data_IF_007462465495
#
_entry.id   IF_007462465495
#
_cell.length_a   1.000
_cell.length_b   1.000
_cell.length_c   1.000
_cell.angle_alpha   90.00
_cell.angle_beta   90.00
_cell.angle_gamma   90.00
#
_symmetry.space_group_name_H-M   'P 1'
#
loop_
_entity.id
_entity.type
_entity.pdbx_description
1 polymer ?
#
# COMPACT_ATOMS: atom_id res chain seq x y z
N UNK A 1 19.53 -2.28 -29.86
CA UNK A 1 19.37 -1.42 -29.57
C UNK A 1 19.40 -0.88 -28.26
N UNK A 2 19.90 -0.14 -27.93
CA UNK A 2 19.56 0.35 -26.70
C UNK A 2 18.91 1.37 -25.98
N UNK A 3 17.93 1.20 -25.21
CA UNK A 3 16.98 2.38 -25.07
C UNK A 3 17.54 3.13 -24.34
N UNK A 4 17.59 4.34 -23.91
CA UNK A 4 17.96 5.32 -23.48
C UNK A 4 16.70 5.53 -22.32
N UNK A 5 17.12 5.10 -21.40
CA UNK A 5 16.46 5.29 -20.15
C UNK A 5 16.25 6.68 -19.75
N UNK A 6 15.05 7.43 -20.10
CA UNK A 6 15.26 8.66 -19.12
C UNK A 6 14.93 8.48 -17.72
N UNK A 7 15.50 8.94 -16.99
CA UNK A 7 15.29 9.22 -15.12
C UNK A 7 14.26 9.84 -14.97
N UNK A 8 13.00 9.39 -15.00
CA UNK A 8 12.04 10.34 -14.41
C UNK A 8 11.66 9.97 -13.23
N UNK A 9 11.92 10.28 -11.58
CA UNK A 9 11.37 10.24 -10.88
C UNK A 9 11.11 11.33 -9.96
N UNK A 10 9.88 12.27 -9.95
CA UNK A 10 9.66 13.09 -9.10
C UNK A 10 9.65 11.57 -7.41
N UNK A 11 10.73 11.84 -6.87
CA UNK A 11 10.67 12.05 -5.55
C UNK A 11 9.56 10.11 -5.26
N UNK A 12 10.67 9.58 -4.63
CA UNK A 12 10.08 8.41 -3.94
C UNK A 12 10.51 8.71 -2.24
N UNK A 13 10.40 8.17 -1.36
CA UNK A 13 9.90 8.42 -0.09
C UNK A 13 10.79 7.36 0.23
N UNK A 14 11.69 6.90 -0.36
CA UNK A 14 12.29 5.54 -0.28
C UNK A 14 13.61 5.37 -1.24
N UNK A 15 14.73 4.70 -0.36
CA UNK A 15 15.71 4.87 -1.72
C UNK A 15 15.99 3.74 -2.45
N UNK A 16 14.63 3.50 -3.17
CA UNK A 16 14.64 2.43 -4.32
C UNK A 16 14.34 3.48 -5.15
N UNK A 17 15.18 3.41 -6.72
CA UNK A 17 14.80 4.15 -7.94
C UNK A 17 13.82 3.55 -8.79
N UNK A 18 13.00 3.89 -9.06
CA UNK A 18 12.05 3.89 -10.23
C UNK A 18 11.83 3.94 -11.28
N UNK A 19 12.46 2.97 -12.60
CA UNK A 19 12.78 3.57 -14.01
C UNK A 19 11.36 3.68 -14.66
N UNK A 20 11.16 4.40 -15.60
CA UNK A 20 10.20 4.08 -15.99
C UNK A 20 10.05 4.92 -17.61
N UNK A 21 9.89 3.92 -18.93
CA UNK A 21 9.92 4.36 -20.55
C UNK A 21 9.53 3.47 -21.26
N UNK A 22 8.74 4.24 -22.52
CA UNK A 22 8.31 3.84 -23.35
C UNK A 22 9.12 3.19 -24.72
N UNK A 23 8.08 1.64 -24.90
CA UNK A 23 8.73 0.83 -25.68
C UNK A 23 7.65 1.24 -27.08
N UNK A 24 8.17 0.92 -28.58
CA UNK A 24 7.47 2.04 -29.53
C UNK A 24 8.12 0.28 -30.20
N UNK A 25 7.55 -0.99 -30.07
CA UNK A 25 7.54 -2.05 -31.17
C UNK A 25 6.60 -2.55 -31.83
N UNK A 26 6.00 -1.94 -32.94
CA UNK A 26 4.68 -2.53 -33.21
C UNK A 26 5.14 -4.18 -34.06
N UNK A 27 4.00 -4.56 -34.07
CA UNK A 27 3.70 -5.93 -34.69
C UNK A 27 4.73 -7.19 -34.23
N UNK A 28 5.82 -6.83 -33.23
CA UNK A 28 6.93 -7.77 -32.26
C UNK A 28 5.81 -8.28 -30.68
N UNK A 29 6.33 -9.35 -30.65
CA UNK A 29 5.82 -9.69 -29.21
C UNK A 29 7.51 -10.26 -28.80
N UNK A 30 6.95 -9.47 -27.20
CA UNK A 30 8.27 -9.55 -26.36
C UNK A 30 7.96 -11.21 -25.88
N UNK A 31 9.26 -11.32 -25.98
CA UNK A 31 9.71 -13.19 -25.83
C UNK A 31 10.49 -13.47 -24.36
N UNK A 32 11.37 -12.60 -24.26
CA UNK A 32 11.95 -12.49 -22.99
C UNK A 32 12.29 -11.31 -22.25
N UNK A 33 12.81 -11.44 -20.98
CA UNK A 33 13.26 -10.16 -20.44
C UNK A 33 14.30 -10.24 -19.46
N UNK A 34 15.75 -9.68 -19.73
CA UNK A 34 16.88 -10.01 -19.26
C UNK A 34 17.26 -8.61 -18.48
N UNK A 35 18.05 -8.79 -17.32
CA UNK A 35 18.85 -7.80 -16.69
C UNK A 35 19.98 -8.20 -16.66
N UNK A 36 21.30 -6.73 -16.99
CA UNK A 36 22.29 -7.21 -17.45
C UNK A 36 22.74 -5.93 -16.62
N UNK A 37 23.99 -5.96 -15.51
CA UNK A 37 24.42 -5.03 -15.06
C UNK A 37 25.84 -5.11 -15.09
N UNK A 38 26.75 -3.84 -15.61
CA UNK A 38 27.88 -3.55 -15.95
C UNK A 38 28.95 -2.70 -14.76
N UNK A 39 30.09 -2.59 -14.91
CA UNK A 39 31.20 -2.18 -14.07
C UNK A 39 32.12 -1.54 -14.40
N UNK A 40 31.84 -0.40 -14.55
CA UNK A 40 33.40 0.56 -15.21
C UNK A 40 34.84 -0.17 -14.97
N UNK A 41 35.82 -0.47 -15.74
CA UNK A 41 37.15 -1.44 -15.43
C UNK A 41 37.76 -0.23 -14.35
N UNK A 42 37.55 1.59 -14.13
CA UNK A 42 38.30 1.87 -13.29
C UNK A 42 38.00 2.26 -11.84
N UNK A 43 37.38 0.93 -11.23
CA UNK A 43 36.97 1.09 -10.28
C UNK A 43 37.78 0.23 -9.53
N UNK A 44 38.91 0.46 -8.66
CA UNK A 44 39.52 0.05 -7.75
C UNK A 44 39.39 -0.44 -6.57
N UNK A 45 37.90 -0.44 -6.34
CA UNK A 45 37.39 -0.83 -5.47
C UNK A 45 36.98 -2.21 -4.62
N UNK A 46 37.40 -3.23 -4.41
CA UNK A 46 37.00 -4.51 -4.18
C UNK A 46 35.91 -4.85 -3.23
N UNK A 47 34.82 -3.76 -3.31
CA UNK A 47 33.34 -4.03 -3.00
C UNK A 47 32.57 -5.09 -3.63
N UNK A 48 32.09 -5.65 -3.00
CA UNK A 48 30.94 -6.74 -3.30
C UNK A 48 30.16 -5.78 -4.34
N UNK A 49 29.44 -6.22 -5.17
CA UNK A 49 28.29 -5.54 -6.40
C UNK A 49 27.09 -6.21 -6.35
N UNK A 50 25.79 -5.78 -5.65
CA UNK A 50 24.65 -6.14 -4.89
C UNK A 50 23.80 -5.06 -5.95
N UNK A 51 22.86 -5.79 -6.48
CA UNK A 51 21.43 -4.71 -7.43
C UNK A 51 20.82 -5.63 -6.96
N UNK A 52 19.12 -4.93 -6.90
CA UNK A 52 18.18 -5.79 -5.95
C UNK A 52 17.10 -5.10 -7.32
N UNK A 53 16.12 -6.21 -7.52
CA UNK A 53 14.90 -5.58 -8.76
C UNK A 53 14.03 -6.36 -7.89
N UNK A 54 13.03 -4.96 -6.94
CA UNK A 54 12.16 -5.28 -6.61
C UNK A 54 10.66 -5.44 -7.42
N UNK A 55 10.54 -4.50 -8.49
CA UNK A 55 9.55 -5.15 -9.13
C UNK A 55 9.81 -4.27 -10.78
N UNK A 56 8.67 -4.83 -11.64
CA UNK A 56 8.75 -4.82 -13.05
C UNK A 56 7.87 -5.35 -13.81
N UNK A 57 7.12 -4.37 -14.53
CA UNK A 57 5.91 -4.38 -15.04
C UNK A 57 6.27 -3.62 -16.57
N UNK A 58 5.24 -4.15 -17.66
CA UNK A 58 5.03 -3.55 -19.01
C UNK A 58 3.30 -3.68 -18.68
N UNK A 59 3.42 -2.28 -19.65
CA UNK A 59 2.18 -1.90 -19.71
C UNK A 59 1.55 -1.50 -21.02
N UNK A 60 0.81 -1.84 -22.04
CA UNK A 60 0.31 -1.04 -23.19
C UNK A 60 -0.11 0.32 -23.09
N UNK A 61 0.27 0.77 -23.53
CA UNK A 61 0.11 2.73 -23.40
C UNK A 61 -1.28 2.70 -24.00
N UNK A 62 -1.94 2.06 -25.35
CA UNK A 62 -3.05 2.13 -25.53
C UNK A 62 -4.16 1.86 -24.26
N UNK A 63 -4.16 0.29 -23.74
CA UNK A 63 -4.64 -0.34 -22.85
C UNK A 63 -4.76 0.66 -21.06
N UNK A 64 -3.76 1.27 -21.13
CA UNK A 64 -3.78 2.53 -20.22
C UNK A 64 -4.29 3.55 -20.19
N UNK A 65 -4.34 4.15 -21.15
CA UNK A 65 -5.06 5.39 -21.62
C UNK A 65 -6.77 5.05 -21.73
N UNK A 66 -6.94 3.56 -22.01
CA UNK A 66 -8.53 3.41 -21.92
C UNK A 66 -9.21 2.56 -20.67
N UNK A 67 -7.84 2.24 -19.80
CA UNK A 67 -7.73 1.86 -18.39
C UNK A 67 -8.36 3.34 -17.54
N UNK A 68 -7.38 4.00 -17.92
CA UNK A 68 -7.53 5.56 -16.87
C UNK A 68 -8.32 6.36 -17.27
N UNK A 69 -9.06 6.15 -18.30
CA UNK A 69 -10.33 6.51 -18.28
C UNK A 69 -11.74 5.65 -18.41
N UNK A 70 -11.73 4.21 -17.86
CA UNK A 70 -12.17 3.30 -17.28
C UNK A 70 -12.89 3.02 -16.12
N UNK A 71 -11.08 2.90 -15.60
CA UNK A 71 -11.18 2.06 -14.14
C UNK A 71 -10.16 3.08 -12.89
N UNK A 72 -10.89 4.31 -12.90
CA UNK A 72 -10.54 5.16 -11.76
C UNK A 72 -10.90 4.69 -10.49
N UNK A 73 -9.79 4.36 -9.99
CA UNK A 73 -9.99 3.65 -8.47
C UNK A 73 -10.81 4.37 -7.75
N UNK A 74 -12.19 4.26 -7.02
CA UNK A 74 -13.18 4.86 -6.85
C UNK A 74 -12.80 5.45 -5.52
N UNK A 75 -13.09 7.00 -5.07
CA UNK A 75 -12.77 7.51 -3.72
C UNK A 75 -12.88 6.89 -2.57
N UNK A 76 -11.95 7.04 -1.66
CA UNK A 76 -12.36 6.59 -0.22
C UNK A 76 -14.13 6.73 0.31
N UNK A 77 -14.41 7.79 -0.18
CA UNK A 77 -15.57 8.10 -0.04
C UNK A 77 -16.87 7.07 -0.24
N UNK A 78 -16.55 6.42 -1.66
CA UNK A 78 -17.52 5.40 -1.88
C UNK A 78 -17.15 4.28 -1.54
N UNK A 79 -16.23 3.63 -0.25
CA UNK A 79 -16.29 2.58 0.68
C UNK A 79 -16.93 2.90 1.87
N UNK A 80 -17.59 1.75 2.67
CA UNK A 80 -17.87 1.62 3.47
C UNK A 80 -17.21 0.85 4.21
N UNK A 81 -16.47 0.82 5.07
CA UNK A 81 -15.74 -0.41 5.98
C UNK A 81 -16.51 -0.65 7.26
N UNK A 82 -16.77 -1.78 8.07
CA UNK A 82 -16.94 -1.97 8.65
C UNK A 82 -16.54 -3.10 9.50
N UNK A 83 -16.20 -2.77 11.05
CA UNK A 83 -15.70 -3.85 11.76
C UNK A 83 -16.72 -4.80 12.72
N UNK A 84 -16.49 -6.14 12.72
CA UNK A 84 -17.42 -7.10 12.98
C UNK A 84 -16.43 -8.55 14.22
N UNK A 85 -17.35 -9.01 15.10
CA UNK A 85 -16.49 -9.61 16.15
C UNK A 85 -15.38 -9.23 16.78
N UNK A 86 -15.44 -7.84 17.28
CA UNK A 86 -14.16 -7.39 18.04
C UNK A 86 -14.06 -7.86 19.56
N UNK A 87 -13.05 -7.94 19.44
CA UNK A 87 -12.58 -8.70 20.77
C UNK A 87 -11.04 -7.92 20.99
N UNK A 88 -10.80 -7.53 22.48
CA UNK A 88 -10.22 -7.22 23.04
C UNK A 88 -9.40 -7.85 24.00
N UNK A 89 -8.51 -8.53 23.94
CA UNK A 89 -7.96 -9.55 25.26
C UNK A 89 -6.66 -8.61 25.78
N UNK A 90 -6.75 -9.33 27.28
CA UNK A 90 -5.19 -8.82 27.92
C UNK A 90 -4.24 -9.87 27.80
N UNK A 91 -3.32 -9.30 27.22
CA UNK A 91 -2.04 -10.20 27.23
C UNK A 91 -0.82 -10.07 28.09
N UNK A 92 -0.30 -11.28 28.22
CA UNK A 92 0.69 -11.57 29.27
C UNK A 92 1.08 -10.38 29.95
N UNK A 93 1.55 -9.00 29.14
CA UNK A 93 2.56 -8.16 29.38
C UNK A 93 2.04 -6.36 29.63
N UNK A 94 0.63 -6.69 30.16
CA UNK A 94 0.17 -5.16 29.80
C UNK A 94 -0.26 -4.88 28.36
N UNK A 95 0.19 -5.82 27.41
CA UNK A 95 -0.29 -5.42 25.78
C UNK A 95 -1.72 -5.74 26.05
N UNK A 96 -2.27 -5.32 25.19
CA UNK A 96 -3.52 -5.94 24.56
C UNK A 96 -3.91 -6.25 23.29
N UNK A 97 -4.35 -7.83 22.68
CA UNK A 97 -4.14 -8.48 21.71
C UNK A 97 -6.04 -7.68 21.07
N UNK A 98 -5.76 -7.36 19.96
CA UNK A 98 -6.99 -6.93 19.45
C UNK A 98 -7.43 -8.12 18.41
N UNK A 99 -8.31 -8.72 17.96
CA UNK A 99 -9.33 -9.70 16.91
C UNK A 99 -10.01 -8.68 16.46
N UNK A 100 -10.43 -8.61 15.11
CA UNK A 100 -11.48 -7.68 14.43
C UNK A 100 -11.31 -8.89 13.17
N UNK A 101 -12.24 -8.80 12.50
CA UNK A 101 -13.35 -9.05 11.34
C UNK A 101 -13.18 -7.93 10.32
N UNK A 102 -12.25 -7.26 9.41
CA UNK A 102 -12.88 -6.11 8.75
C UNK A 102 -13.86 -6.39 7.53
N UNK A 103 -15.18 -6.02 7.17
CA UNK A 103 -15.57 -6.05 5.74
C UNK A 103 -15.75 -4.53 5.33
N UNK A 104 -15.76 -4.86 3.52
CA UNK A 104 -16.09 -3.55 2.81
C UNK A 104 -16.61 -3.92 1.78
N UNK A 105 -17.55 -2.59 1.27
CA UNK A 105 -17.78 -2.57 0.29
C UNK A 105 -17.88 -1.47 -0.41
N UNK A 106 -18.30 -1.09 -2.04
CA UNK A 106 -18.56 -0.11 -2.15
C UNK A 106 -19.98 0.40 -2.81
N UNK A 107 -20.36 1.39 -2.06
CA UNK A 107 -21.84 2.16 -2.41
C UNK A 107 -22.56 2.28 -3.66
N UNK A 108 -21.60 2.52 -4.61
CA UNK A 108 -22.29 2.54 -5.88
C UNK A 108 -21.96 1.61 -6.92
N UNK A 109 -21.21 0.53 -6.48
CA UNK A 109 -21.67 -0.52 -7.81
C UNK A 109 -21.53 -1.38 -7.00
N UNK A 110 -22.39 -2.33 -7.11
CA UNK A 110 -23.07 -3.68 -6.88
C UNK A 110 -22.05 -4.63 -7.19
N UNK A 111 -21.18 -4.45 -8.10
CA UNK A 111 -20.25 -5.40 -9.36
C UNK A 111 -19.44 -5.38 -9.54
N UNK A 112 -18.45 -4.07 -9.22
CA UNK A 112 -16.75 -4.03 -9.28
C UNK A 112 -16.13 -4.38 -8.10
N UNK A 113 -16.05 -5.35 -8.69
CA UNK A 113 -14.84 -6.31 -7.24
C UNK A 113 -13.46 -6.05 -7.73
N UNK A 114 -12.84 -5.11 -7.16
CA UNK A 114 -11.51 -5.14 -6.94
C UNK A 114 -10.82 -6.48 -6.68
N UNK A 115 -9.87 -7.04 -7.04
CA UNK A 115 -9.30 -8.28 -7.31
C UNK A 115 -8.50 -8.37 -5.88
N UNK A 116 -7.74 -7.50 -5.61
CA UNK A 116 -6.80 -7.19 -4.88
C UNK A 116 -6.95 -5.59 -3.63
N UNK A 117 -6.90 -6.23 -2.39
CA UNK A 117 -6.59 -4.98 -1.16
C UNK A 117 -5.49 -5.60 -0.42
N UNK A 118 -4.73 -4.25 0.41
CA UNK A 118 -3.62 -3.77 1.01
C UNK A 118 -4.43 -4.13 2.66
N UNK A 119 -3.85 -4.16 3.07
CA UNK A 119 -4.70 -4.10 4.70
C UNK A 119 -3.47 -3.79 5.66
N UNK A 120 -3.77 -2.76 6.37
CA UNK A 120 -2.72 -1.73 7.25
C UNK A 120 -3.11 -1.55 8.59
N UNK A 121 -2.33 -1.24 9.35
CA UNK A 121 -3.29 -0.78 10.84
C UNK A 121 -2.29 0.48 11.30
N UNK A 122 -2.93 1.50 12.36
CA UNK A 122 -1.82 2.71 12.35
C UNK A 122 -2.30 2.65 13.84
N UNK A 123 -1.69 2.87 15.05
CA UNK A 123 -2.15 3.03 15.89
C UNK A 123 -1.99 4.20 16.50
N UNK A 124 -3.28 4.76 17.30
CA UNK A 124 -3.75 6.24 17.97
C UNK A 124 -3.54 6.92 18.94
N UNK A 125 -2.48 7.57 19.19
CA UNK A 125 -2.58 8.08 20.75
C UNK A 125 -3.12 9.16 20.98
N UNK A 126 -3.04 9.57 21.86
CA UNK A 126 -4.53 10.34 22.87
C UNK A 126 -3.82 12.01 22.39
N UNK A 127 -1.73 12.16 22.05
CA UNK A 127 -1.80 13.29 21.21
C UNK A 127 -1.82 13.85 19.98
N UNK A 128 -2.47 12.61 19.51
CA UNK A 128 -2.64 13.15 18.33
C UNK A 128 -3.83 13.38 17.90
N UNK A 129 -5.24 13.06 18.56
CA UNK A 129 -6.28 13.48 17.95
C UNK A 129 -6.47 15.12 18.68
N UNK A 130 -5.62 15.58 19.31
CA UNK A 130 -5.92 17.37 19.89
C UNK A 130 -5.23 18.04 18.67
N UNK A 131 -4.01 17.66 18.20
CA UNK A 131 -2.90 17.94 17.12
C UNK A 131 -4.02 18.71 15.55
N UNK A 132 -5.03 19.56 15.72
CA UNK A 132 -5.30 20.37 14.29
C UNK A 132 -3.87 20.86 13.84
N UNK A 133 -3.68 20.52 12.82
CA UNK A 133 -2.82 21.20 11.87
C UNK A 133 -2.23 22.40 12.08
N UNK A 134 -0.84 22.28 12.44
CA UNK A 134 0.43 23.36 12.46
C UNK A 134 1.34 23.09 12.73
N UNK A 135 2.14 22.29 13.18
CA UNK A 135 3.29 22.29 13.70
C UNK A 135 4.63 21.50 12.61
N UNK A 136 5.35 21.34 11.95
CA UNK A 136 6.52 20.77 10.91
C UNK A 136 7.26 19.66 11.93
N UNK A 137 6.07 18.76 12.28
CA UNK A 137 7.04 17.54 13.45
C UNK A 137 6.29 16.44 12.15
N UNK A 138 7.40 15.52 12.18
CA UNK A 138 7.18 14.66 11.25
C UNK A 138 6.31 13.48 11.82
N UNK A 139 5.33 13.44 10.83
CA UNK A 139 4.16 12.03 10.98
C UNK A 139 4.85 11.16 11.15
N UNK A 140 4.22 9.72 11.20
CA UNK A 140 2.87 9.49 12.14
C UNK A 140 3.62 7.68 13.02
N UNK A 141 2.67 7.25 13.89
CA UNK A 141 2.56 6.21 14.54
C UNK A 141 3.11 5.24 13.17
N UNK A 142 4.09 4.50 12.83
CA UNK A 142 4.08 3.05 12.49
C UNK A 142 2.84 2.79 11.54
N UNK A 143 2.87 3.26 10.39
CA UNK A 143 1.83 2.16 9.87
C UNK A 143 2.36 0.65 9.45
N UNK A 144 1.33 -0.33 9.62
CA UNK A 144 2.01 -1.77 9.60
C UNK A 144 0.62 -2.36 8.76
N UNK A 145 1.87 -2.98 7.87
CA UNK A 145 0.98 -3.87 6.36
C UNK A 145 0.73 -4.82 7.52
N UNK A 146 -0.43 -5.44 7.29
CA UNK A 146 -0.87 -6.37 7.87
C UNK A 146 -0.98 -7.51 6.82
N UNK A 147 -1.61 -7.47 5.51
CA UNK A 147 -1.86 -8.54 4.55
C UNK A 147 -2.31 -7.83 3.43
N UNK A 148 -2.60 -9.14 2.41
CA UNK A 148 -3.03 -8.69 1.16
C UNK A 148 -4.68 -9.83 1.50
N UNK A 149 -5.88 -9.14 0.91
CA UNK A 149 -6.85 -9.75 0.76
C UNK A 149 -7.01 -9.64 -0.40
N UNK A 150 -7.77 -11.12 -1.31
CA UNK A 150 -8.51 -11.47 -2.50
C UNK A 150 -10.28 -11.25 -2.42
N UNK A 151 -10.75 -11.13 -1.25
CA UNK A 151 -11.80 -11.08 -0.82
C UNK A 151 -12.08 -9.70 -0.29
N UNK A 152 -13.59 -9.01 -0.06
CA UNK A 152 -14.03 -7.95 0.24
C UNK A 152 -13.93 -7.72 1.70
N UNK A 153 -13.07 -8.83 2.78
CA UNK A 153 -12.77 -8.70 3.71
C UNK A 153 -11.62 -9.55 4.69
N UNK A 154 -11.19 -9.33 5.73
CA UNK A 154 -10.30 -9.79 6.20
C UNK A 154 -9.80 -9.70 7.86
N UNK A 155 -9.70 -10.59 8.22
CA UNK A 155 -9.52 -11.36 9.67
C UNK A 155 -8.14 -10.70 10.43
N UNK A 156 -8.28 -10.47 11.24
CA UNK A 156 -6.86 -9.81 12.15
C UNK A 156 -7.34 -10.75 13.32
N UNK A 157 -6.25 -11.80 13.47
CA UNK A 157 -6.38 -13.17 14.45
C UNK A 157 -5.52 -12.00 15.69
N UNK A 158 -4.71 -11.58 15.26
CA UNK A 158 -3.61 -11.13 16.42
C UNK A 158 -2.83 -9.98 16.66
N UNK A 159 -3.75 -8.86 16.76
CA UNK A 159 -2.98 -7.20 16.38
C UNK A 159 -2.65 -7.07 18.22
N UNK A 160 -1.06 -7.02 18.56
CA UNK A 160 -0.68 -6.43 19.74
C UNK A 160 -0.91 -4.80 19.70
N UNK A 161 -1.70 -4.42 20.76
CA UNK A 161 -1.73 -3.25 20.92
C UNK A 161 -1.48 -2.69 22.09
N UNK A 162 -0.30 -1.54 22.35
CA UNK A 162 0.26 -0.60 23.26
C UNK A 162 -0.86 -0.19 24.55
N UNK A 163 -0.50 -0.34 25.69
CA UNK A 163 -2.09 0.19 26.64
C UNK A 163 -2.02 1.71 26.87
N UNK A 164 -1.17 2.41 26.07
CA UNK A 164 -1.58 4.18 25.68
C UNK A 164 -2.32 4.31 24.08
N UNK A 165 -2.85 3.05 23.50
CA UNK A 165 -2.91 3.62 22.03
C UNK A 165 -4.56 3.25 23.03
N UNK A 166 -5.65 4.47 22.02
CA UNK A 166 -6.87 4.98 22.52
C UNK A 166 -7.83 3.66 21.51
N UNK A 167 -7.28 3.95 19.54
CA UNK A 167 -7.60 3.40 18.75
C UNK A 167 -7.15 3.05 17.85
N UNK A 168 -6.97 2.44 17.12
CA UNK A 168 -6.29 1.83 15.97
C UNK A 168 -7.36 2.30 14.16
N UNK A 169 -6.59 2.71 13.54
CA UNK A 169 -7.24 2.86 12.18
C UNK A 169 -6.72 1.91 11.29
N UNK A 170 -7.84 1.04 10.68
CA UNK A 170 -7.11 0.41 10.07
C UNK A 170 -7.55 0.96 8.26
N UNK A 171 -6.49 0.52 7.53
CA UNK A 171 -6.43 1.58 5.73
C UNK A 171 -6.49 0.35 5.06
N UNK A 172 -7.60 -0.20 4.06
CA UNK A 172 -7.61 -0.60 2.98
C UNK A 172 -7.47 0.23 1.31
N UNK A 173 -6.09 -0.36 1.45
CA UNK A 173 -5.68 -0.22 0.16
C UNK A 173 -6.04 -0.48 -1.17
N UNK A 174 -7.21 -0.35 -2.17
CA UNK A 174 -7.74 -1.49 -3.54
C UNK A 174 -6.46 -0.99 -4.33
N UNK A 175 -6.07 -2.61 -5.02
CA UNK A 175 -5.24 -2.64 -6.27
C UNK A 175 -6.25 -2.81 -7.55
N UNK A 176 -5.78 -2.00 -8.26
CA UNK A 176 -6.56 -1.98 -9.37
C UNK A 176 -5.48 -3.49 -10.31
N UNK A 177 -6.33 -4.11 -11.48
CA UNK A 177 -5.70 -5.03 -11.98
C UNK A 177 -4.34 -5.68 -12.49
N UNK A 178 -4.34 -4.15 -12.99
CA UNK A 178 -2.69 -3.96 -13.18
C UNK A 178 -1.67 -3.99 -12.51
N UNK A 179 -2.17 -4.34 -11.07
CA UNK A 179 -0.95 -3.86 -9.89
C UNK A 179 -0.89 -2.33 -9.77
N UNK A 180 -1.76 -1.80 -10.37
CA UNK A 180 -1.54 -0.13 -9.75
C UNK A 180 -2.09 -0.04 -8.38
N UNK A 181 -1.62 1.18 -7.20
CA UNK A 181 -2.43 1.36 -6.28
C UNK A 181 -2.21 2.76 -5.87
N UNK A 182 -3.41 3.05 -5.19
CA UNK A 182 -3.87 4.72 -4.81
C UNK A 182 -2.63 5.20 -4.00
N UNK A 183 -2.15 6.51 -3.55
CA UNK A 183 -2.08 6.69 -2.26
C UNK A 183 -2.26 6.39 -1.25
N UNK A 184 -1.70 5.81 0.00
CA UNK A 184 -1.95 4.97 1.28
C UNK A 184 -3.06 5.77 2.22
N UNK A 185 -2.27 7.61 1.83
CA UNK A 185 -2.90 8.66 2.37
C UNK A 185 -4.46 8.66 1.79
N UNK A 186 -5.14 8.32 0.95
CA UNK A 186 -6.33 8.70 0.45
C UNK A 186 -7.30 7.43 0.19
N UNK A 187 -6.55 6.08 0.49
CA UNK A 187 -7.26 4.89 1.39
C UNK A 187 -8.49 5.29 2.08
N UNK A 188 -9.36 4.32 1.74
CA UNK A 188 -10.53 4.22 2.66
C UNK A 188 -9.82 3.61 3.79
N UNK A 189 -10.38 4.15 5.46
CA UNK A 189 -10.28 3.89 7.00
C UNK A 189 -11.21 3.54 7.61
N UNK A 190 -10.88 2.72 8.47
CA UNK A 190 -11.88 2.71 9.57
C UNK A 190 -10.80 2.85 10.90
N UNK A 191 -11.80 3.90 12.11
CA UNK A 191 -10.77 4.07 13.31
C UNK A 191 -11.69 2.75 14.76
N UNK A 192 -11.05 2.12 14.41
CA UNK A 192 -11.45 1.08 15.91
C UNK A 192 -10.86 2.28 17.15
N UNK A 193 -12.42 2.52 18.02
CA UNK A 193 -12.25 2.92 19.46
C UNK A 193 -11.93 1.69 20.23
N UNK A 194 -10.50 1.95 20.97
CA UNK A 194 -10.58 0.52 22.27
C UNK A 194 -11.05 1.17 23.55
N UNK A 195 -11.10 2.77 23.53
CA UNK A 195 -11.61 2.62 24.78
C UNK A 195 -12.72 2.74 25.71
N UNK A 196 -13.99 2.28 24.51
CA UNK A 196 -15.30 1.60 24.68
C UNK A 196 -15.46 -0.11 24.95
N UNK A 197 -13.98 -0.49 24.65
CA UNK A 197 -14.16 -2.37 24.40
C UNK A 197 -13.45 -3.09 25.61
N UNK A 198 -12.98 -2.14 26.65
CA UNK A 198 -12.31 -2.47 28.13
C UNK A 198 -13.40 -3.07 29.28
#
# INVERSE_FOLDING_TARGET
MFLKCLATSEQTVSEWTVYETSLVMDGHTLTEISAFCYRTENSTKTSEYVALLGHISIKDHHVQLLQQNLVSLPPATSWVIEAHNLELVLGKSGSRILKVKLEWRQTQLEDSVLPVYNVYAESVKSTDVLRSRKVLEKPRSERVFLGISHVPAYYVSELVVDSDVKGVSFVVQPCGEDGSWSKLDVSPNLLVDLEGLS
#
